data_IF_527505806206
#
_entry.id   IF_527505806206
#
_cell.length_a   1.000
_cell.length_b   1.000
_cell.length_c   1.000
_cell.angle_alpha   90.00
_cell.angle_beta   90.00
_cell.angle_gamma   90.00
#
_symmetry.space_group_name_H-M   'P 1'
#
loop_
_entity.id
_entity.type
_entity.pdbx_description
1 polymer ?
#
# COMPACT_ATOMS: atom_id res chain seq x y z
N UNK A 1 5.69 6.80 16.09
CA UNK A 1 6.13 5.29 15.85
C UNK A 1 5.05 5.74 14.75
N UNK A 2 5.50 5.77 13.06
CA UNK A 2 5.16 5.56 12.10
C UNK A 2 4.75 4.17 10.63
N UNK A 3 3.17 4.06 10.91
CA UNK A 3 2.98 2.76 10.15
C UNK A 3 2.32 3.15 8.26
N UNK A 4 2.43 2.04 8.08
CA UNK A 4 1.92 2.34 6.34
C UNK A 4 1.03 1.39 6.50
N UNK A 5 -0.16 1.59 5.47
CA UNK A 5 -1.10 0.96 5.34
C UNK A 5 -1.28 0.27 4.23
N UNK A 6 -1.86 -0.73 3.95
CA UNK A 6 -1.68 -1.84 3.18
C UNK A 6 -3.42 -2.12 2.55
N UNK A 7 -3.77 -2.27 1.46
CA UNK A 7 -5.44 -2.39 1.31
C UNK A 7 -5.13 -3.83 0.80
N UNK A 8 -6.36 -4.84 1.16
CA UNK A 8 -6.73 -6.05 0.70
C UNK A 8 -5.93 -6.71 -0.66
N UNK A 9 -6.85 -5.53 -1.69
CA UNK A 9 -6.44 -5.88 -2.86
C UNK A 9 -4.75 -6.16 -3.38
N UNK A 10 -3.94 -5.83 -2.67
CA UNK A 10 -2.73 -6.75 -2.92
C UNK A 10 -2.64 -7.95 -2.87
N UNK A 11 -3.21 -8.71 -1.86
CA UNK A 11 -3.47 -10.41 -2.21
C UNK A 11 -3.93 -10.87 -3.35
N UNK A 12 -4.58 -9.54 -4.35
CA UNK A 12 -5.39 -10.19 -5.61
C UNK A 12 -4.70 -9.95 -6.82
N UNK A 13 -3.74 -8.75 -6.67
CA UNK A 13 -2.58 -8.48 -7.28
C UNK A 13 -1.77 -9.36 -8.23
N UNK A 14 -1.25 -8.63 -9.43
CA UNK A 14 -0.42 -9.59 -10.31
C UNK A 14 0.68 -9.68 -9.11
N UNK A 15 1.16 -8.94 -8.62
CA UNK A 15 2.38 -8.68 -7.62
C UNK A 15 2.51 -10.11 -6.76
N UNK A 16 1.30 -10.22 -6.19
CA UNK A 16 1.35 -11.14 -5.11
C UNK A 16 1.96 -12.68 -5.94
N UNK A 17 1.65 -13.13 -7.52
CA UNK A 17 2.18 -13.63 -7.64
C UNK A 17 3.39 -13.63 -8.08
N UNK A 18 4.56 -12.99 -7.94
CA UNK A 18 5.52 -12.98 -7.85
C UNK A 18 6.41 -13.67 -6.62
N UNK A 19 7.68 -13.86 -6.92
CA UNK A 19 8.80 -14.33 -5.50
C UNK A 19 8.88 -13.87 -4.73
N UNK A 20 9.09 -14.28 -3.29
CA UNK A 20 9.41 -13.35 -1.96
C UNK A 20 10.18 -12.49 -1.77
N UNK A 21 11.07 -12.67 -2.64
CA UNK A 21 12.12 -11.50 -2.38
C UNK A 21 11.29 -10.01 -3.16
N UNK A 22 10.88 -10.39 -4.38
CA UNK A 22 10.04 -9.49 -5.12
C UNK A 22 8.77 -8.57 -4.27
N UNK A 23 7.90 -9.60 -3.54
CA UNK A 23 6.84 -9.18 -2.36
C UNK A 23 7.11 -8.58 -1.53
N UNK A 24 8.88 -8.68 -1.06
CA UNK A 24 9.15 -7.96 -0.15
C UNK A 24 9.51 -6.90 -0.07
N UNK A 25 10.32 -6.62 -1.02
CA UNK A 25 11.05 -5.36 -1.72
C UNK A 25 9.40 -4.33 -2.01
N UNK A 26 8.76 -4.82 -2.46
CA UNK A 26 7.24 -3.98 -2.73
C UNK A 26 6.75 -3.55 -1.45
N UNK A 27 6.77 -4.39 -0.74
CA UNK A 27 6.13 -3.76 1.05
C UNK A 27 6.66 -2.92 1.43
N UNK A 28 8.41 -3.44 1.25
CA UNK A 28 9.44 -2.44 1.91
C UNK A 28 9.50 -1.01 1.43
N UNK A 29 9.10 -0.70 0.03
CA UNK A 29 8.69 0.42 -0.61
C UNK A 29 7.62 1.35 -0.46
N UNK A 30 6.71 0.59 0.49
CA UNK A 30 4.98 1.11 0.50
C UNK A 30 5.62 1.80 1.82
N UNK A 31 6.00 1.33 3.09
CA UNK A 31 7.19 1.61 3.95
C UNK A 31 7.45 2.78 4.22
N UNK A 32 8.37 2.67 3.18
CA UNK A 32 9.39 3.97 2.85
C UNK A 32 8.93 5.32 2.35
N UNK A 33 7.82 4.76 1.63
CA UNK A 33 7.39 5.79 0.78
C UNK A 33 6.67 7.05 1.45
N UNK A 34 7.09 8.50 1.13
CA UNK A 34 6.62 9.68 1.73
C UNK A 34 5.40 9.26 1.54
N UNK A 35 4.78 11.01 1.90
CA UNK A 35 3.15 10.93 1.26
C UNK A 35 3.08 11.40 -0.05
N UNK A 36 3.94 11.77 -0.84
CA UNK A 36 3.51 11.72 -2.18
C UNK A 36 3.87 10.33 -2.77
N UNK A 37 4.74 9.10 -2.52
CA UNK A 37 4.48 8.39 -2.78
C UNK A 37 6.25 8.07 -3.13
N UNK A 38 7.04 8.81 -3.06
CA UNK A 38 8.49 8.23 -3.56
C UNK A 38 9.47 8.08 -2.33
N UNK A 39 10.48 7.21 -2.64
CA UNK A 39 11.55 6.86 -1.91
C UNK A 39 12.73 6.98 -2.24
N UNK A 40 13.22 7.61 -1.39
CA UNK A 40 14.54 8.43 -1.85
C UNK A 40 15.61 6.85 -1.39
N UNK A 41 16.55 6.19 -2.13
CA UNK A 41 17.23 5.02 -2.10
C UNK A 41 17.89 4.75 -3.07
N UNK A 42 19.42 3.92 -2.79
CA UNK A 42 19.71 3.17 -3.84
C UNK A 42 19.23 1.99 -4.10
N UNK A 43 19.74 1.30 -4.82
CA UNK A 43 19.15 -0.31 -5.03
C UNK A 43 20.03 -1.13 -3.98
N UNK A 44 21.08 -1.04 -3.25
CA UNK A 44 21.78 -1.66 -2.22
C UNK A 44 21.15 -1.09 -1.08
N UNK A 45 21.18 0.47 -0.83
CA UNK A 45 20.50 0.43 0.56
C UNK A 45 19.02 -0.18 0.41
N UNK A 46 18.38 -0.12 -0.60
CA UNK A 46 17.01 -0.90 -0.15
C UNK A 46 17.25 -2.52 0.04
N UNK A 47 17.87 -3.13 -0.79
CA UNK A 47 17.94 -4.35 -0.37
C UNK A 47 18.40 -4.54 0.86
N UNK A 48 19.20 -4.09 1.44
CA UNK A 48 19.88 -4.14 3.08
C UNK A 48 18.00 -3.70 3.89
N UNK A 49 17.33 -3.01 3.28
CA UNK A 49 16.28 -2.36 4.68
C UNK A 49 15.25 -3.71 4.17
N UNK A 50 15.14 -4.04 3.18
CA UNK A 50 14.26 -5.26 3.34
C UNK A 50 14.56 -6.33 3.42
N UNK A 51 16.14 -6.44 3.82
CA UNK A 51 16.44 -7.84 3.82
C UNK A 51 16.78 -8.74 2.59
N UNK A 52 17.13 -8.50 1.65
CA UNK A 52 17.01 -9.63 0.54
C UNK A 52 18.47 -8.88 0.33
N UNK A 53 18.84 -10.20 -1.10
CA UNK A 53 20.00 -10.10 -1.66
C UNK A 53 20.07 -8.96 -2.86
N UNK A 54 21.18 -8.71 -2.88
CA UNK A 54 21.49 -7.61 -4.19
C UNK A 54 20.73 -7.53 -5.31
N UNK A 55 20.98 -8.75 -5.89
CA UNK A 55 20.31 -9.84 -7.48
C UNK A 55 18.68 -9.60 -7.35
N UNK A 56 18.07 -10.08 -6.05
CA UNK A 56 16.86 -10.08 -6.03
C UNK A 56 16.16 -8.40 -5.81
N UNK A 57 16.65 -7.51 -5.26
CA UNK A 57 16.51 -6.10 -5.04
C UNK A 57 16.35 -5.59 -6.71
N UNK A 58 17.79 -5.89 -7.30
CA UNK A 58 17.82 -5.55 -8.64
C UNK A 58 16.82 -6.12 -9.52
N UNK A 59 16.23 -7.26 -9.35
CA UNK A 59 15.47 -8.18 -10.29
C UNK A 59 13.95 -7.42 -9.89
N UNK A 60 13.77 -7.11 -8.58
CA UNK A 60 12.80 -6.35 -8.59
C UNK A 60 11.92 -5.22 -8.86
N UNK A 61 12.96 -4.57 -8.74
CA UNK A 61 12.92 -3.25 -8.93
C UNK A 61 12.64 -3.12 -10.92
N UNK A 62 13.57 -4.04 -11.71
CA UNK A 62 13.11 -4.33 -12.38
C UNK A 62 12.05 -4.29 -13.21
N UNK A 63 11.51 -5.10 -12.58
CA UNK A 63 10.09 -5.81 -12.23
C UNK A 63 8.80 -4.79 -12.02
N UNK A 64 9.34 -3.86 -11.39
CA UNK A 64 8.19 -2.78 -11.26
C UNK A 64 8.19 -1.59 -12.11
N UNK A 65 9.43 -1.57 -12.55
CA UNK A 65 9.75 -0.52 -14.10
C UNK A 65 9.35 -0.89 -15.22
N UNK A 66 8.59 -2.14 -15.29
CA UNK A 66 8.39 -2.32 -16.55
C UNK A 66 6.79 -2.79 -16.56
N UNK A 67 6.52 -2.39 -17.57
CA UNK A 67 5.13 -2.53 -17.78
C UNK A 67 4.50 -4.22 -17.39
N UNK A 68 3.29 -3.79 -16.93
CA UNK A 68 2.79 -5.30 -16.71
C UNK A 68 1.35 -5.88 -17.06
N UNK A 69 1.14 -6.45 -18.16
CA UNK A 69 0.17 -6.62 -18.54
C UNK A 69 -1.25 -7.08 -17.92
N UNK A 70 -0.63 -7.95 -16.67
CA UNK A 70 -1.95 -8.81 -16.26
C UNK A 70 -2.08 -7.54 -14.90
N UNK A 71 -1.78 -5.96 -14.86
CA UNK A 71 -2.28 -5.33 -13.86
C UNK A 71 -3.58 -5.40 -14.00
N UNK A 72 -4.10 -4.84 -12.65
CA UNK A 72 -5.59 -4.25 -13.08
C UNK A 72 -5.99 -2.80 -13.54
N UNK A 73 -4.45 -2.08 -13.29
CA UNK A 73 -4.42 -0.82 -13.46
C UNK A 73 -3.86 -0.35 -15.13
N UNK A 74 -4.48 0.59 -16.01
CA UNK A 74 -3.75 0.86 -16.99
C UNK A 74 -2.90 2.07 -16.93
N UNK A 75 -2.88 2.60 -15.97
CA UNK A 75 -2.10 4.07 -15.53
C UNK A 75 -0.58 3.17 -15.48
N UNK A 76 -0.15 4.14 -16.98
CA UNK A 76 1.42 3.61 -17.38
C UNK A 76 1.93 2.53 -17.41
N UNK A 77 0.96 1.62 -18.18
CA UNK A 77 0.78 0.51 -18.92
C UNK A 77 1.12 -0.84 -17.65
N UNK A 78 0.89 -0.52 -16.46
CA UNK A 78 0.73 -1.14 -15.22
C UNK A 78 1.90 -1.21 -14.76
N UNK A 79 2.74 -0.31 -15.02
CA UNK A 79 3.88 0.07 -14.43
C UNK A 79 3.64 0.44 -12.86
N UNK A 80 4.72 -0.38 -12.30
CA UNK A 80 4.41 0.30 -10.14
C UNK A 80 5.49 1.40 -9.70
N UNK A 81 6.67 1.19 -10.33
CA UNK A 81 7.30 2.27 -10.09
C UNK A 81 7.85 3.39 -11.09
N UNK A 82 7.88 4.60 -11.20
CA UNK A 82 8.64 5.21 -12.54
C UNK A 82 10.24 5.76 -11.85
N UNK A 83 11.59 6.57 -11.90
CA UNK A 83 12.73 6.40 -12.02
C UNK A 83 12.21 8.19 -11.62
N UNK A 84 12.64 8.81 -10.23
CA UNK A 84 12.72 9.95 -9.71
C UNK A 84 14.37 10.41 -9.33
N UNK A 85 14.78 11.55 -9.21
CA UNK A 85 15.75 11.91 -8.87
C UNK A 85 16.15 11.46 -7.30
N UNK A 86 17.04 10.50 -7.05
CA UNK A 86 17.00 9.94 -5.91
C UNK A 86 16.52 8.80 -5.41
N UNK A 87 15.47 8.02 -6.32
CA UNK A 87 15.11 7.32 -5.63
C UNK A 87 14.09 6.70 -6.69
N UNK A 88 12.68 6.62 -6.69
CA UNK A 88 11.49 6.23 -7.40
C UNK A 88 10.40 6.79 -6.70
N UNK A 89 9.10 6.88 -7.87
CA UNK A 89 7.71 7.18 -7.22
C UNK A 89 6.65 5.70 -7.26
N UNK A 90 5.87 5.73 -6.35
CA UNK A 90 4.97 4.41 -6.92
C UNK A 90 3.97 5.14 -7.59
N UNK A 91 3.63 4.87 -8.42
CA UNK A 91 2.79 5.53 -9.24
C UNK A 91 1.08 5.46 -9.09
N UNK A 92 1.12 4.35 -8.46
CA UNK A 92 -0.40 4.29 -7.93
C UNK A 92 -0.86 4.41 -6.71
N UNK A 93 0.35 5.03 -5.68
CA UNK A 93 0.30 5.15 -4.43
C UNK A 93 -1.08 6.22 -3.91
N UNK A 94 -1.19 7.55 -4.28
CA UNK A 94 -2.06 8.35 -4.07
C UNK A 94 -3.30 7.28 -3.94
N UNK A 95 -3.97 6.76 -4.69
CA UNK A 95 -4.62 5.61 -5.21
C UNK A 95 -5.13 4.71 -4.04
N UNK A 96 -4.27 4.19 -3.95
CA UNK A 96 -3.96 2.84 -2.49
C UNK A 96 -4.17 3.53 -1.47
N UNK A 97 -3.72 4.66 -1.17
CA UNK A 97 -3.78 5.72 0.52
C UNK A 97 -5.28 6.08 0.11
N UNK A 98 -5.64 6.48 -0.43
CA UNK A 98 -6.95 7.01 -0.59
C UNK A 98 -8.00 5.76 -0.24
N UNK A 99 -7.83 4.68 -0.76
CA UNK A 99 -9.01 3.77 -0.60
C UNK A 99 -8.67 3.00 0.90
N UNK A 100 -7.51 2.85 0.88
CA UNK A 100 -7.14 2.59 2.33
C UNK A 100 -7.93 3.47 4.01
N UNK A 101 -7.53 4.92 3.27
CA UNK A 101 -8.12 5.73 4.52
C UNK A 101 -9.66 5.87 4.26
N UNK A 102 -10.58 5.83 3.00
CA UNK A 102 -12.18 5.66 2.84
C UNK A 102 -12.38 4.49 3.83
N UNK A 103 -12.07 3.07 3.50
CA UNK A 103 -12.41 2.04 4.02
C UNK A 103 -12.36 2.27 6.11
N UNK A 104 -11.16 2.41 6.20
CA UNK A 104 -10.62 3.05 7.52
C UNK A 104 -11.89 3.86 8.19
N UNK A 105 -12.20 4.89 7.69
CA UNK A 105 -13.44 5.84 8.00
C UNK A 105 -14.81 5.61 7.52
N UNK A 106 -14.88 4.19 7.06
CA UNK A 106 -16.00 3.56 6.75
C UNK A 106 -16.17 2.72 7.83
N UNK A 107 -15.31 2.16 8.62
CA UNK A 107 -15.60 1.31 9.64
C UNK A 107 -15.57 1.89 10.92
N UNK A 108 -14.74 3.14 11.26
CA UNK A 108 -15.00 3.87 12.36
C UNK A 108 -16.47 4.51 12.41
N UNK A 109 -17.22 4.98 11.48
CA UNK A 109 -18.09 5.79 11.36
C UNK A 109 -19.38 4.46 11.48
N UNK A 110 -19.26 3.68 11.27
CA UNK A 110 -19.73 1.85 11.55
C UNK A 110 -20.14 1.75 12.85
N UNK A 111 -19.13 2.28 13.71
CA UNK A 111 -18.56 2.17 14.95
C UNK A 111 -19.33 2.99 15.68
N UNK A 112 -18.80 4.45 15.52
CA UNK A 112 -19.53 5.30 16.08
C UNK A 112 -21.42 5.12 15.51
N UNK A 113 -21.64 4.79 14.93
CA UNK A 113 -23.27 4.86 14.36
C UNK A 113 -23.78 3.73 15.70
N UNK A 114 -22.84 2.15 15.63
CA UNK A 114 -23.59 1.33 16.28
C UNK A 114 -23.47 1.90 17.74
N UNK A 115 -22.15 2.37 18.85
CA UNK A 115 -22.35 2.84 20.06
C UNK A 115 -23.11 3.95 20.23
N UNK A 116 -24.05 4.84 18.90
CA UNK A 116 -24.81 5.64 19.61
C UNK A 116 -26.14 4.81 19.47
N UNK A 117 -26.57 4.19 18.88
CA UNK A 117 -27.73 2.70 18.84
C UNK A 117 -27.66 2.14 20.47
N UNK A 118 -27.08 1.79 20.57
CA UNK A 118 -26.32 1.01 22.75
C UNK A 118 -26.85 1.80 23.10
N UNK A 119 -26.25 3.04 23.27
CA UNK A 119 -26.17 4.58 23.83
C UNK A 119 -28.24 4.42 24.11
N UNK A 120 -28.44 4.78 23.11
CA UNK A 120 -29.67 5.13 22.53
C UNK A 120 -30.67 3.68 23.15
N UNK A 121 -29.91 2.77 23.00
CA UNK A 121 -31.07 1.58 23.82
C UNK A 121 -31.28 1.84 25.16
N UNK A 122 -30.03 2.17 25.76
CA UNK A 122 -30.06 1.89 27.07
C UNK A 122 -30.51 3.04 28.13
N UNK A 123 -30.16 4.38 27.09
CA UNK A 123 -31.20 5.10 27.85
C UNK A 123 -32.31 5.75 27.57
N UNK A 124 -33.02 4.13 26.58
CA UNK A 124 -34.24 4.61 25.62
C UNK A 124 -34.92 4.86 27.43
N UNK A 125 -36.16 5.60 27.46
CA UNK A 125 -36.81 5.49 29.10
C UNK A 125 -37.98 4.65 28.09
N UNK A 126 -37.63 4.06 29.42
CA UNK A 126 -39.26 3.37 29.28
C UNK A 126 -40.19 4.21 29.72
N UNK A 127 -40.55 5.25 28.55
CA UNK A 127 -41.55 6.42 28.41
C UNK A 127 -42.48 5.39 28.35
N UNK A 128 -42.98 5.32 29.30
CA UNK A 128 -44.35 4.96 29.97
C UNK A 128 -45.34 5.89 29.32
#
# INVERSE_FOLDING_TARGET
>A
MSYAKLHTSLLTSSLWTEDTETRIVWITLLCLADKHGEVQASIPGLAKVAGVSLEGCEKAISKFLSPDKYSRSRVMEGRRLQEIDGGWEIITYAKHRAMASKEDEKEKAAERQQRFRERNALVTPSNG
#
